data_IF_321713684769
#
_entry.id   IF_321713684769
#
_cell.length_a   1.000
_cell.length_b   1.000
_cell.length_c   1.000
_cell.angle_alpha   90.00
_cell.angle_beta   90.00
_cell.angle_gamma   90.00
#
_symmetry.space_group_name_H-M   'P 1'
#
loop_
_entity.id
_entity.type
_entity.pdbx_description
1 polymer ?
#
# COMPACT_ATOMS: atom_id res chain seq x y z
N UNK A 1 -31.46 -0.75 -29.60
CA UNK A 1 -29.87 -0.60 -30.90
C UNK A 1 -28.95 -1.62 -30.03
N UNK A 2 -27.80 -2.20 -30.60
CA UNK A 2 -26.70 -2.79 -29.84
C UNK A 2 -26.13 -2.10 -29.46
N UNK A 3 -25.85 -2.41 -28.16
CA UNK A 3 -24.86 -1.83 -27.31
C UNK A 3 -23.65 -2.20 -27.41
N UNK A 4 -22.76 -0.96 -27.75
CA UNK A 4 -21.26 -0.99 -28.86
C UNK A 4 -20.40 -0.64 -27.97
N UNK A 5 -19.70 -1.80 -27.13
CA UNK A 5 -17.97 -1.32 -26.23
C UNK A 5 -17.03 -1.45 -27.18
N UNK A 6 -16.16 -0.07 -26.80
CA UNK A 6 -15.34 0.16 -27.89
C UNK A 6 -13.94 -0.61 -26.03
N UNK A 7 -12.85 -1.87 -26.16
CA UNK A 7 -12.06 -1.81 -25.31
C UNK A 7 -10.65 -1.79 -26.13
N UNK A 8 -10.37 -1.10 -25.15
CA UNK A 8 -8.65 -0.61 -25.61
C UNK A 8 -7.37 -0.87 -25.14
N UNK A 9 -6.88 -2.16 -24.83
CA UNK A 9 -5.61 -2.43 -23.94
C UNK A 9 -4.26 -1.94 -24.07
N UNK A 10 -3.61 -1.25 -23.11
CA UNK A 10 -2.17 -0.52 -23.38
C UNK A 10 -1.38 -1.67 -22.79
N UNK A 11 -0.46 -2.31 -23.21
CA UNK A 11 0.56 -2.97 -23.17
C UNK A 11 2.40 -2.35 -22.56
N UNK A 12 2.52 -2.63 -21.56
CA UNK A 12 3.87 -1.76 -21.50
C UNK A 12 4.50 -1.79 -22.28
N UNK A 13 5.82 -0.41 -21.79
CA UNK A 13 6.96 -0.23 -23.03
C UNK A 13 7.90 -0.87 -22.20
N UNK A 14 7.90 -1.94 -21.70
CA UNK A 14 9.28 -2.17 -20.54
C UNK A 14 9.56 -3.20 -21.91
N UNK A 15 11.17 -3.58 -21.40
CA UNK A 15 11.77 -4.73 -22.41
C UNK A 15 10.57 -6.12 -22.23
N UNK A 16 10.51 -6.67 -23.07
CA UNK A 16 9.60 -8.22 -23.00
C UNK A 16 8.02 -8.07 -22.46
N UNK A 17 7.53 -6.43 -22.44
CA UNK A 17 6.31 -6.48 -21.98
C UNK A 17 5.34 -7.29 -22.84
N UNK A 18 5.30 -7.46 -23.94
CA UNK A 18 4.70 -7.80 -25.21
C UNK A 18 4.56 -9.45 -24.95
N UNK A 19 3.39 -9.89 -25.31
CA UNK A 19 2.98 -11.22 -25.55
C UNK A 19 2.94 -11.94 -27.17
N UNK A 20 2.31 -13.21 -27.13
CA UNK A 20 1.90 -13.90 -28.44
C UNK A 20 0.78 -14.86 -27.86
N UNK A 21 0.47 -14.94 -26.91
CA UNK A 21 -0.41 -15.48 -26.32
C UNK A 21 -2.15 -15.13 -26.42
N UNK A 22 -3.25 -15.91 -26.39
CA UNK A 22 -4.15 -15.08 -25.73
C UNK A 22 -4.92 -14.81 -25.28
N UNK A 23 -5.12 -13.33 -25.87
CA UNK A 23 -5.87 -12.85 -24.00
C UNK A 23 -7.21 -12.65 -24.11
N UNK A 24 -7.56 -12.64 -23.03
CA UNK A 24 -9.47 -13.21 -23.15
C UNK A 24 -9.83 -12.32 -22.17
N UNK A 25 -10.88 -11.46 -22.81
CA UNK A 25 -11.65 -10.60 -21.78
C UNK A 25 -13.23 -11.24 -21.18
N UNK A 26 -13.37 -10.93 -20.32
CA UNK A 26 -14.97 -10.82 -19.75
C UNK A 26 -15.27 -9.66 -19.21
N UNK A 27 -16.20 -8.77 -19.69
CA UNK A 27 -16.91 -7.64 -19.21
C UNK A 27 -18.08 -8.01 -18.39
N UNK A 28 -18.26 -7.90 -16.93
CA UNK A 28 -19.22 -7.90 -15.89
C UNK A 28 -19.71 -6.67 -15.77
N UNK A 29 -21.35 -6.67 -15.75
CA UNK A 29 -21.86 -5.44 -15.11
C UNK A 29 -23.16 -6.43 -14.20
N UNK A 30 -23.79 -4.90 -14.10
CA UNK A 30 -24.81 -5.04 -12.94
C UNK A 30 -26.28 -6.06 -14.12
N UNK A 31 -26.60 -5.90 -14.85
CA UNK A 31 -27.52 -6.72 -15.62
C UNK A 31 -27.38 -7.94 -16.24
N UNK A 32 -25.85 -8.50 -16.56
CA UNK A 32 -25.26 -9.37 -17.35
C UNK A 32 -23.71 -9.62 -16.95
N UNK A 33 -23.16 -10.70 -17.94
CA UNK A 33 -21.77 -10.99 -17.90
C UNK A 33 -21.50 -11.32 -19.41
N UNK A 34 -20.44 -10.33 -19.85
CA UNK A 34 -20.65 -10.89 -21.39
C UNK A 34 -19.93 -12.52 -21.31
N UNK A 35 -19.88 -12.83 -22.80
CA UNK A 35 -19.48 -14.25 -23.35
C UNK A 35 -17.84 -13.92 -22.83
N UNK A 36 -17.20 -15.11 -22.67
CA UNK A 36 -15.43 -15.00 -22.58
C UNK A 36 -14.92 -14.81 -23.68
N UNK A 37 -14.26 -13.62 -24.69
CA UNK A 37 -14.19 -13.33 -25.99
C UNK A 37 -12.91 -13.01 -25.61
N UNK A 38 -12.13 -13.99 -26.82
CA UNK A 38 -10.17 -13.24 -27.14
C UNK A 38 -10.50 -12.15 -27.57
N UNK A 39 -9.55 -11.32 -27.56
CA UNK A 39 -8.70 -10.07 -27.92
C UNK A 39 -7.95 -10.17 -29.19
N UNK A 40 -8.76 -10.65 -30.21
CA UNK A 40 -7.74 -10.44 -32.04
C UNK A 40 -8.25 -9.42 -32.58
N UNK A 41 -7.38 -8.54 -32.99
CA UNK A 41 -7.29 -7.91 -33.75
C UNK A 41 -6.80 -7.71 -35.58
N UNK A 42 -6.70 -6.83 -36.58
CA UNK A 42 -5.79 -7.07 -37.43
C UNK A 42 -4.35 -6.76 -37.14
N UNK A 43 -3.38 -8.00 -37.10
CA UNK A 43 -1.92 -7.82 -36.84
C UNK A 43 -1.11 -8.75 -35.84
N UNK A 44 -0.61 -8.00 -35.36
CA UNK A 44 0.33 -8.21 -34.23
C UNK A 44 0.29 -7.61 -33.18
N UNK A 45 -0.78 -8.35 -31.91
CA UNK A 45 -1.74 -7.74 -30.73
C UNK A 45 -0.11 -7.46 -29.92
N UNK A 46 -0.86 -6.93 -28.67
CA UNK A 46 -0.20 -7.12 -27.67
C UNK A 46 1.58 -6.74 -27.50
N UNK A 47 1.62 -6.06 -28.39
CA UNK A 47 3.38 -6.08 -28.42
C UNK A 47 3.99 -5.00 -27.31
N UNK A 48 5.36 -4.73 -27.00
CA UNK A 48 5.61 -4.26 -25.81
C UNK A 48 5.10 -2.48 -26.51
N UNK A 49 4.32 -1.83 -25.98
CA UNK A 49 4.33 -0.42 -25.66
C UNK A 49 3.22 -0.52 -26.88
N UNK A 50 2.65 -1.18 -27.02
CA UNK A 50 1.33 -0.77 -28.09
C UNK A 50 -0.07 -1.12 -27.39
N UNK A 51 -0.76 0.14 -27.77
CA UNK A 51 -2.08 0.02 -27.46
C UNK A 51 -3.11 -0.66 -29.00
N UNK A 52 -3.95 -1.92 -28.15
CA UNK A 52 -4.83 -2.50 -29.39
C UNK A 52 -6.13 -2.44 -28.72
N UNK A 53 -6.98 -2.04 -29.77
CA UNK A 53 -8.74 -1.58 -29.70
C UNK A 53 -9.32 -3.00 -30.36
N UNK A 54 -10.48 -2.97 -29.78
CA UNK A 54 -11.24 -4.50 -29.82
C UNK A 54 -12.60 -3.60 -29.57
N UNK A 55 -13.70 -4.13 -30.37
CA UNK A 55 -15.25 -3.64 -30.53
C UNK A 55 -16.44 -4.72 -29.65
N UNK A 56 -17.26 -4.89 -29.22
CA UNK A 56 -18.05 -5.96 -28.89
C UNK A 56 -19.58 -5.24 -28.41
N UNK A 57 -20.18 -6.10 -28.95
CA UNK A 57 -21.96 -5.88 -28.78
C UNK A 57 -22.47 -6.82 -27.50
N UNK A 58 -22.79 -6.37 -26.58
CA UNK A 58 -23.16 -6.83 -24.99
C UNK A 58 -24.66 -5.96 -24.60
N UNK A 59 -25.39 -6.67 -23.88
CA UNK A 59 -26.41 -5.91 -23.13
C UNK A 59 -25.71 -6.03 -21.43
N UNK A 60 -25.39 -5.44 -21.08
CA UNK A 60 -24.59 -5.43 -19.47
C UNK A 60 -24.87 -4.41 -18.50
N UNK A 61 -26.27 -3.50 -19.20
CA UNK A 61 -25.88 -2.33 -18.02
C UNK A 61 -24.92 -1.62 -17.54
N UNK A 62 -25.01 -0.99 -16.27
CA UNK A 62 -23.19 -0.48 -15.69
C UNK A 62 -22.28 -1.30 -15.60
N UNK A 63 -20.95 -1.12 -16.35
CA UNK A 63 -19.91 -1.92 -16.46
C UNK A 63 -19.26 -2.18 -15.14
N UNK A 64 -19.15 -3.08 -14.11
CA UNK A 64 -18.68 -2.92 -12.76
C UNK A 64 -17.51 -3.16 -13.03
N UNK A 65 -16.90 -4.46 -13.68
CA UNK A 65 -15.47 -4.83 -13.32
C UNK A 65 -15.40 -5.57 -14.62
N UNK A 66 -14.00 -6.08 -15.11
CA UNK A 66 -13.27 -6.92 -16.42
C UNK A 66 -12.34 -7.92 -15.53
N UNK A 67 -12.64 -9.24 -16.55
CA UNK A 67 -12.04 -9.80 -16.32
C UNK A 67 -10.94 -10.37 -17.13
N UNK A 68 -9.81 -10.61 -17.22
CA UNK A 68 -8.34 -11.14 -18.08
C UNK A 68 -8.34 -12.14 -17.84
N UNK A 69 -7.50 -13.05 -19.23
CA UNK A 69 -7.15 -14.11 -18.85
C UNK A 69 -6.12 -14.49 -20.07
N UNK A 70 -5.29 -15.39 -19.37
CA UNK A 70 -3.72 -15.11 -20.48
C UNK A 70 -3.97 -16.62 -20.88
N UNK A 71 -4.21 -17.48 -22.18
CA UNK A 71 -4.35 -18.39 -22.50
C UNK A 71 -3.24 -18.88 -23.43
N UNK A 72 -1.88 -19.72 -22.91
CA UNK A 72 -0.99 -19.91 -23.70
C UNK A 72 -1.16 -20.44 -25.35
N UNK A 73 -0.33 -19.86 -26.34
CA UNK A 73 -0.68 -20.37 -27.74
C UNK A 73 0.20 -21.72 -28.16
N UNK A 74 0.10 -22.64 -27.80
CA UNK A 74 0.47 -23.87 -27.91
C UNK A 74 1.55 -24.62 -28.61
N UNK A 75 2.25 -23.47 -29.63
CA UNK A 75 3.50 -23.43 -30.43
C UNK A 75 4.75 -21.98 -30.09
N UNK A 76 4.46 -21.74 -29.20
CA UNK A 76 5.34 -20.15 -28.79
C UNK A 76 5.77 -20.48 -27.53
N UNK A 77 7.33 -20.27 -27.48
CA UNK A 77 8.04 -19.65 -25.82
C UNK A 77 7.28 -19.54 -24.59
N UNK A 78 6.74 -20.12 -23.52
CA UNK A 78 6.27 -19.35 -22.34
C UNK A 78 6.41 -17.67 -22.67
N UNK A 79 5.94 -17.03 -22.82
CA UNK A 79 6.12 -15.52 -21.92
C UNK A 79 5.13 -14.78 -21.40
N UNK A 80 5.53 -14.12 -20.39
CA UNK A 80 4.77 -13.27 -19.09
C UNK A 80 4.19 -12.26 -19.91
N UNK A 81 2.94 -11.62 -19.77
CA UNK A 81 2.32 -10.63 -20.51
C UNK A 81 2.40 -8.91 -19.48
N UNK A 82 3.40 -7.91 -19.67
CA UNK A 82 2.29 -6.80 -19.13
C UNK A 82 1.72 -5.89 -19.35
N UNK A 83 0.61 -6.17 -18.80
CA UNK A 83 -1.12 -5.20 -18.88
C UNK A 83 -0.37 -4.09 -18.19
N UNK A 84 -0.83 -3.17 -18.74
CA UNK A 84 -0.28 -1.36 -18.11
C UNK A 84 -1.95 -1.21 -18.14
N UNK A 85 -3.09 -0.99 -18.53
CA UNK A 85 -3.76 -0.10 -18.36
C UNK A 85 -5.30 -1.16 -19.72
N UNK A 86 -6.31 -1.07 -19.36
CA UNK A 86 -7.74 -1.53 -20.41
C UNK A 86 -8.61 -0.65 -20.16
N UNK A 87 -9.13 0.66 -21.42
CA UNK A 87 -10.34 1.58 -21.32
C UNK A 87 -11.21 0.45 -21.77
N UNK A 88 -12.40 1.21 -21.36
CA UNK A 88 -13.95 0.43 -22.13
C UNK A 88 -14.18 1.59 -21.82
N UNK A 89 -14.78 2.06 -23.58
CA UNK A 89 -16.03 3.31 -23.62
C UNK A 89 -17.24 2.08 -23.79
N UNK A 90 -18.11 2.76 -22.96
CA UNK A 90 -19.76 2.34 -23.17
C UNK A 90 -20.08 2.82 -24.37
N UNK A 91 -21.19 2.18 -24.62
CA UNK A 91 -22.36 2.33 -25.81
C UNK A 91 -22.98 4.17 -25.46
N UNK A 92 -23.17 4.19 -24.46
CA UNK A 92 -23.08 6.15 -23.65
C UNK A 92 -22.19 7.21 -23.86
N UNK A 93 -20.95 6.25 -24.24
CA UNK A 93 -19.16 7.20 -24.93
C UNK A 93 -18.70 7.14 -23.46
N UNK A 94 -19.28 6.71 -22.09
CA UNK A 94 -18.56 7.15 -20.92
C UNK A 94 -17.24 6.40 -20.92
N UNK A 95 -16.15 6.57 -20.87
CA UNK A 95 -14.72 6.43 -21.10
C UNK A 95 -14.31 5.47 -19.36
N UNK A 96 -14.31 4.39 -19.40
CA UNK A 96 -14.02 3.43 -18.10
C UNK A 96 -12.56 2.38 -17.65
N UNK A 97 -12.03 3.55 -16.89
CA UNK A 97 -10.72 2.79 -16.82
C UNK A 97 -10.85 1.60 -15.95
N UNK A 98 -9.75 0.47 -16.20
CA UNK A 98 -9.31 -0.38 -15.83
C UNK A 98 -7.94 -0.72 -15.34
N UNK A 99 -6.97 0.10 -14.34
CA UNK A 99 -5.82 0.08 -14.54
C UNK A 99 -5.04 -1.19 -13.67
N UNK A 100 -3.84 -1.80 -14.54
CA UNK A 100 -3.74 -3.12 -14.59
C UNK A 100 -2.51 -3.54 -13.49
N UNK A 101 -1.27 -2.26 -14.50
CA UNK A 101 0.43 -2.19 -14.01
C UNK A 101 0.67 -3.65 -13.40
N UNK A 102 0.10 -4.80 -14.03
CA UNK A 102 0.78 -6.06 -13.43
C UNK A 102 1.39 -7.22 -14.88
N UNK A 103 2.23 -7.80 -14.41
CA UNK A 103 2.65 -9.08 -15.15
C UNK A 103 1.55 -10.22 -15.51
N UNK A 104 1.48 -10.69 -16.18
CA UNK A 104 0.19 -12.10 -15.86
C UNK A 104 1.20 -12.89 -16.74
N UNK A 105 1.60 -14.34 -15.83
CA UNK A 105 1.38 -15.55 -16.01
C UNK A 105 0.29 -15.96 -16.84
N UNK A 106 0.91 -17.47 -17.49
CA UNK A 106 -0.37 -18.62 -18.12
C UNK A 106 -0.97 -19.01 -16.94
N UNK A 107 -2.37 -19.09 -17.46
CA UNK A 107 -3.59 -19.43 -16.62
C UNK A 107 -3.76 -18.62 -15.41
N UNK A 108 -3.71 -17.53 -14.97
CA UNK A 108 -4.12 -16.26 -14.83
C UNK A 108 -5.03 -15.75 -15.14
N UNK A 109 -5.40 -15.73 -13.99
CA UNK A 109 -6.95 -14.75 -14.23
C UNK A 109 -6.68 -13.86 -13.06
N UNK A 110 -6.88 -12.38 -13.77
CA UNK A 110 -6.98 -11.26 -13.32
C UNK A 110 -8.47 -10.58 -13.18
N UNK A 111 -9.36 -9.74 -11.96
CA UNK A 111 -10.50 -9.13 -12.02
C UNK A 111 -9.90 -7.69 -11.73
N UNK A 112 -10.10 -6.84 -12.08
CA UNK A 112 -9.71 -5.33 -12.65
C UNK A 112 -11.04 -5.06 -12.25
N UNK A 113 -11.26 -4.53 -11.05
CA UNK A 113 -12.39 -3.28 -11.05
C UNK A 113 -11.76 -1.51 -11.30
N UNK A 114 -12.86 -1.25 -12.31
CA UNK A 114 -12.40 0.27 -12.53
C UNK A 114 -11.59 1.04 -11.63
N UNK A 115 -11.11 1.51 -12.09
CA UNK A 115 -9.89 2.75 -11.67
C UNK A 115 -11.20 3.91 -11.04
N UNK A 116 -11.30 3.74 -9.81
CA UNK A 116 -12.27 4.56 -9.08
C UNK A 116 -12.79 5.90 -10.21
N UNK A 117 -14.12 6.25 -10.72
CA UNK A 117 -14.69 7.12 -10.95
C UNK A 117 -14.71 8.53 -10.09
N UNK A 118 -14.65 7.01 -8.62
CA UNK A 118 -15.34 8.06 -7.73
C UNK A 118 -14.03 9.12 -7.29
N UNK A 119 -12.52 8.57 -7.47
CA UNK A 119 -11.28 9.22 -7.17
C UNK A 119 -11.19 10.44 -8.52
N UNK A 120 -11.63 10.75 -9.50
CA UNK A 120 -11.67 11.73 -10.28
C UNK A 120 -12.74 12.40 -9.97
N UNK A 121 -13.89 12.25 -9.68
CA UNK A 121 -15.11 12.87 -9.40
C UNK A 121 -15.13 13.42 -8.01
N UNK A 122 -14.53 13.21 -7.18
CA UNK A 122 -14.44 13.50 -5.55
C UNK A 122 -13.55 14.10 -5.11
N UNK A 123 -11.95 13.70 -5.53
CA UNK A 123 -11.29 14.69 -5.17
C UNK A 123 -10.63 15.46 -4.71
N UNK A 124 -11.60 16.58 -5.04
CA UNK A 124 -12.03 17.58 -4.39
C UNK A 124 -13.02 18.15 -3.23
N UNK A 125 -13.74 16.88 -3.06
CA UNK A 125 -14.86 16.82 -1.90
C UNK A 125 -13.92 16.65 -0.79
N UNK A 126 -14.01 17.71 0.15
CA UNK A 126 -13.55 17.86 1.75
C UNK A 126 -13.58 16.32 2.72
N UNK A 127 -14.95 15.91 2.25
CA UNK A 127 -15.38 14.39 3.03
C UNK A 127 -14.50 13.09 2.34
N UNK A 128 -14.10 13.18 1.15
CA UNK A 128 -13.62 12.33 0.33
C UNK A 128 -11.90 12.74 1.01
N UNK A 129 -11.30 13.67 1.05
CA UNK A 129 -9.88 14.34 1.43
C UNK A 129 -9.62 14.08 2.93
N UNK A 130 -11.23 13.67 4.12
CA UNK A 130 -10.79 13.17 5.23
C UNK A 130 -10.89 11.89 5.17
N UNK A 131 -11.85 11.11 4.55
CA UNK A 131 -12.11 9.86 4.41
C UNK A 131 -10.69 9.43 3.91
N UNK A 132 -9.70 9.70 2.88
CA UNK A 132 -8.27 8.79 3.06
C UNK A 132 -7.19 9.24 4.01
N UNK A 133 -7.34 9.98 5.05
CA UNK A 133 -6.80 10.51 6.10
C UNK A 133 -7.11 9.28 7.31
N UNK A 134 -7.90 8.08 7.13
CA UNK A 134 -8.55 7.25 7.68
C UNK A 134 -7.99 6.09 7.10
N UNK A 135 -8.50 5.99 5.57
CA UNK A 135 -8.94 4.61 4.94
C UNK A 135 -8.46 4.62 3.30
N UNK A 136 -7.16 5.41 3.53
CA UNK A 136 -6.77 6.03 2.20
C UNK A 136 -5.16 4.87 2.29
N UNK A 137 -4.61 4.94 1.28
CA UNK A 137 -3.41 4.43 1.16
C UNK A 137 -2.36 4.83 2.46
N UNK A 138 -2.29 5.74 2.89
CA UNK A 138 -1.53 6.32 4.20
C UNK A 138 -2.22 6.56 5.09
N UNK A 139 -3.09 5.77 6.29
CA UNK A 139 -3.58 6.22 7.68
C UNK A 139 -2.88 6.37 8.52
N UNK A 140 -1.65 6.42 8.50
CA UNK A 140 -0.66 6.33 9.62
C UNK A 140 -0.13 7.89 9.56
N UNK A 141 -0.48 8.95 9.61
CA UNK A 141 -0.43 10.71 9.82
C UNK A 141 -1.04 11.20 10.87
N UNK A 142 -2.44 10.60 10.59
CA UNK A 142 -3.60 11.65 11.79
C UNK A 142 -3.14 11.07 12.73
N UNK A 143 -2.68 12.11 13.76
CA UNK A 143 -3.16 11.90 15.50
C UNK A 143 -3.72 12.79 16.37
N UNK A 144 -4.33 12.71 17.40
CA UNK A 144 -5.12 13.64 18.38
C UNK A 144 -3.98 14.34 18.83
N UNK A 145 -4.51 16.35 18.89
CA UNK A 145 -3.47 17.12 19.44
C UNK A 145 -3.96 17.11 20.65
N UNK A 146 -3.17 17.20 21.49
CA UNK A 146 -3.19 17.27 22.53
C UNK A 146 -2.34 18.89 22.86
N UNK A 147 -1.34 19.52 22.30
CA UNK A 147 -0.83 20.85 22.12
C UNK A 147 -0.51 21.22 21.17
N UNK A 148 -1.09 22.38 21.09
CA UNK A 148 -1.11 22.76 19.59
C UNK A 148 0.58 23.25 19.55
N UNK A 149 1.16 23.36 18.23
CA UNK A 149 2.25 22.67 17.65
C UNK A 149 2.87 24.52 17.88
N UNK A 150 4.25 25.02 17.82
CA UNK A 150 4.50 26.11 18.22
C UNK A 150 4.31 26.93 17.17
N UNK A 151 4.57 25.94 16.12
CA UNK A 151 5.31 26.93 14.91
C UNK A 151 3.52 27.31 14.27
N UNK A 152 2.28 27.19 14.95
CA UNK A 152 1.15 27.25 14.39
C UNK A 152 0.71 28.77 15.07
N UNK A 153 0.02 29.92 13.97
CA UNK A 153 -0.28 31.63 13.92
C UNK A 153 -1.50 31.48 14.56
N UNK A 154 -2.71 29.94 15.35
CA UNK A 154 -3.11 30.41 15.40
C UNK A 154 -3.26 30.90 16.99
N UNK A 155 -4.36 31.61 17.49
CA UNK A 155 -4.91 32.02 18.88
C UNK A 155 -5.53 31.22 19.41
N UNK A 156 -5.17 30.96 20.69
CA UNK A 156 -6.05 29.95 21.38
C UNK A 156 -7.40 30.54 22.08
N UNK A 157 -8.14 31.44 21.51
CA UNK A 157 -9.03 31.79 21.16
C UNK A 157 -9.78 30.60 20.29
N UNK A 158 -9.59 30.73 19.27
CA UNK A 158 -10.43 30.20 18.33
C UNK A 158 -10.48 28.63 18.28
N UNK A 159 -9.57 28.02 19.31
CA UNK A 159 -9.44 26.64 19.82
C UNK A 159 -10.20 25.88 21.15
N UNK A 160 -10.31 27.14 21.97
CA UNK A 160 -11.06 27.04 23.35
C UNK A 160 -12.27 26.62 23.57
N UNK A 161 -13.35 25.85 22.45
CA UNK A 161 -14.60 25.45 22.78
C UNK A 161 -14.35 24.09 22.07
N UNK A 162 -13.34 23.91 21.52
CA UNK A 162 -13.10 22.03 20.56
C UNK A 162 -12.16 21.46 21.30
N UNK A 163 -11.75 21.76 23.00
CA UNK A 163 -10.79 20.68 23.11
C UNK A 163 -11.17 19.24 22.94
N UNK A 164 -10.31 18.35 23.32
CA UNK A 164 -10.24 16.87 23.12
C UNK A 164 -10.93 15.90 21.42
N UNK A 165 -11.42 17.10 20.50
CA UNK A 165 -11.36 17.29 19.13
C UNK A 165 -10.99 17.58 18.20
N UNK A 166 -9.72 17.87 18.57
CA UNK A 166 -8.67 18.17 17.56
C UNK A 166 -7.61 17.20 17.04
N UNK A 167 -7.28 17.40 16.13
CA UNK A 167 -6.43 16.19 15.73
C UNK A 167 -5.57 17.05 14.77
N UNK A 168 -4.07 16.30 13.86
CA UNK A 168 -3.11 16.38 13.64
C UNK A 168 -2.87 16.17 12.50
N UNK A 169 -2.28 16.73 11.02
CA UNK A 169 -1.33 15.44 10.38
C UNK A 169 -0.31 16.79 10.41
N UNK A 170 0.95 15.93 10.57
CA UNK A 170 2.25 16.79 10.75
C UNK A 170 3.14 15.84 9.70
N UNK A 171 3.84 16.54 8.42
CA UNK A 171 4.54 16.06 7.26
C UNK A 171 6.35 16.23 7.87
N UNK A 172 6.27 17.02 8.91
CA UNK A 172 8.31 17.29 9.71
C UNK A 172 9.16 16.14 8.75
N UNK A 173 9.04 14.95 8.48
CA UNK A 173 9.55 14.50 7.76
C UNK A 173 10.43 14.97 6.89
N UNK A 174 9.26 15.72 5.86
CA UNK A 174 9.99 16.00 4.66
C UNK A 174 10.21 17.94 4.92
N UNK A 175 10.75 17.97 5.49
CA UNK A 175 11.08 19.56 6.07
C UNK A 175 12.43 19.04 5.26
N UNK A 176 12.97 20.16 4.78
CA UNK A 176 14.97 20.53 4.79
C UNK A 176 14.81 19.01 3.88
N UNK A 177 14.38 18.21 2.62
CA UNK A 177 14.97 17.03 2.10
C UNK A 177 15.19 18.18 0.75
N UNK A 178 16.47 16.76 0.26
CA UNK A 178 17.29 17.76 -1.07
C UNK A 178 16.04 17.36 -2.23
N UNK A 179 16.25 17.90 -3.07
CA UNK A 179 15.32 17.97 -4.20
C UNK A 179 16.22 17.75 -5.69
N UNK A 180 15.73 17.16 -6.53
CA UNK A 180 16.28 16.81 -7.47
C UNK A 180 15.78 18.10 -8.86
N UNK A 181 16.63 17.45 -9.85
CA UNK A 181 16.39 18.31 -11.44
C UNK A 181 15.93 17.36 -12.16
N UNK A 182 14.62 17.33 -12.48
CA UNK A 182 13.79 16.41 -13.85
C UNK A 182 13.87 17.31 -14.95
N UNK A 183 14.28 16.94 -15.94
CA UNK A 183 14.11 17.90 -17.43
C UNK A 183 14.51 18.91 -17.02
N UNK A 184 15.66 19.56 -16.52
CA UNK A 184 15.99 20.85 -16.43
C UNK A 184 15.08 21.80 -15.19
N UNK A 185 13.97 20.62 -14.95
CA UNK A 185 13.08 21.24 -14.02
C UNK A 185 13.57 21.34 -12.30
N UNK A 186 14.06 22.32 -11.22
CA UNK A 186 14.38 21.94 -9.98
C UNK A 186 12.97 22.08 -9.48
N UNK A 187 12.52 20.43 -8.61
CA UNK A 187 11.47 19.65 -8.46
C UNK A 187 11.59 20.71 -6.77
N UNK A 188 10.27 20.50 -6.13
CA UNK A 188 10.11 20.87 -5.03
C UNK A 188 9.35 19.91 -4.12
N UNK A 189 8.96 19.97 -2.75
CA UNK A 189 8.91 19.40 -1.82
C UNK A 189 8.31 20.21 -0.93
N UNK A 190 6.71 20.08 -0.03
CA UNK A 190 6.30 20.90 1.10
C UNK A 190 6.34 19.88 2.21
N UNK A 191 6.14 20.35 3.46
CA UNK A 191 6.02 19.86 4.63
C UNK A 191 5.08 20.30 5.21
N UNK A 192 3.83 19.67 4.78
CA UNK A 192 2.59 20.68 5.59
C UNK A 192 2.12 19.85 6.59
N UNK A 193 1.78 21.18 7.33
CA UNK A 193 0.90 21.09 8.65
C UNK A 193 -0.54 21.15 8.67
N UNK A 194 -1.04 20.15 8.91
CA UNK A 194 -2.85 19.87 9.04
C UNK A 194 -3.34 20.18 10.36
N UNK A 195 -3.98 20.44 10.73
CA UNK A 195 -4.83 21.03 11.83
C UNK A 195 -6.35 20.74 11.35
N UNK A 196 -7.10 19.61 11.95
CA UNK A 196 -8.06 19.26 11.96
C UNK A 196 -9.46 19.34 13.46
N UNK A 197 -10.46 19.69 13.37
CA UNK A 197 -11.57 19.43 13.96
C UNK A 197 -12.80 18.40 13.87
N UNK A 198 -12.81 17.72 14.76
CA UNK A 198 -13.91 16.66 14.89
C UNK A 198 -15.31 16.92 15.34
N UNK A 199 -16.18 16.93 14.50
CA UNK A 199 -17.67 17.36 14.72
C UNK A 199 -18.30 16.28 15.34
N UNK A 200 -19.66 16.80 16.34
CA UNK A 200 -20.41 15.79 17.13
C UNK A 200 -20.57 14.49 16.19
N UNK A 201 -20.54 14.83 15.30
CA UNK A 201 -21.09 13.68 13.98
C UNK A 201 -20.29 12.80 13.77
N UNK A 202 -18.89 12.99 14.43
CA UNK A 202 -17.99 12.29 13.76
C UNK A 202 -16.70 13.19 12.49
N UNK A 203 -17.23 13.58 11.66
CA UNK A 203 -16.79 14.50 10.73
C UNK A 203 -15.49 14.93 11.20
N UNK A 204 -14.16 14.96 10.54
CA UNK A 204 -12.99 15.90 10.52
C UNK A 204 -13.40 16.95 9.67
N UNK A 205 -13.21 17.99 10.22
CA UNK A 205 -13.01 19.47 9.52
C UNK A 205 -12.05 20.11 9.35
N UNK A 206 -11.20 20.20 8.24
CA UNK A 206 -10.25 21.14 8.34
C UNK A 206 -10.05 22.37 9.02
N UNK A 207 -9.43 23.00 10.37
CA UNK A 207 -9.07 24.56 10.73
C UNK A 207 -8.54 25.19 9.87
N UNK A 208 -7.05 24.79 9.46
CA UNK A 208 -5.81 25.69 8.75
C UNK A 208 -5.04 24.17 8.58
N UNK A 209 -4.12 24.92 7.23
CA UNK A 209 -3.21 24.48 6.39
C UNK A 209 -1.78 25.66 6.72
N UNK A 210 -0.77 25.03 6.78
CA UNK A 210 0.53 25.87 6.83
C UNK A 210 1.17 24.67 6.20
N UNK A 211 2.43 25.78 5.50
CA UNK A 211 3.18 25.46 4.72
C UNK A 211 4.41 26.18 4.71
N UNK A 212 5.62 25.48 5.67
CA UNK A 212 6.52 26.71 5.89
C UNK A 212 7.40 26.41 4.58
N UNK A 213 8.03 27.43 4.04
CA UNK A 213 8.89 27.87 3.29
C UNK A 213 10.67 27.82 3.95
N UNK A 214 11.19 26.55 3.49
CA UNK A 214 12.66 26.62 3.77
C UNK A 214 13.82 27.29 4.42
N UNK A 215 14.72 26.99 4.98
CA UNK A 215 15.79 27.71 5.37
C UNK A 215 17.34 26.79 5.99
N UNK A 216 18.55 26.74 5.06
CA UNK A 216 19.71 26.30 5.07
C UNK A 216 20.18 25.46 6.79
N UNK A 217 20.48 24.25 6.53
CA UNK A 217 22.53 23.96 7.02
C UNK A 217 23.10 22.94 6.25
N UNK A 218 24.68 22.68 6.73
CA UNK A 218 25.03 21.92 5.96
C UNK A 218 26.14 20.24 7.18
N UNK A 219 26.39 19.35 6.56
CA UNK A 219 27.17 18.51 7.10
C UNK A 219 27.99 17.77 6.05
N UNK A 220 29.00 16.84 6.29
CA UNK A 220 30.10 15.98 5.69
C UNK A 220 30.08 14.78 6.46
N UNK A 221 29.82 13.80 5.60
CA UNK A 221 30.84 12.41 5.54
C UNK A 221 31.45 11.34 6.35
N UNK A 222 31.26 10.52 6.56
CA UNK A 222 32.31 9.10 6.17
C UNK A 222 31.47 7.44 6.07
N UNK A 223 32.57 6.59 5.40
CA UNK A 223 31.92 5.70 4.51
C UNK A 223 33.15 4.27 6.00
N UNK A 224 32.02 3.47 5.03
CA UNK A 224 32.36 1.53 4.69
C UNK A 224 33.09 0.32 5.83
N UNK A 225 32.65 -0.70 5.87
CA UNK A 225 33.50 -1.90 6.40
C UNK A 225 32.30 -3.34 6.03
N UNK A 226 32.38 -3.83 4.82
CA UNK A 226 31.67 -5.46 4.48
C UNK A 226 32.93 -5.99 5.32
N UNK A 227 31.87 -7.42 5.32
CA UNK A 227 32.32 -8.97 5.37
C UNK A 227 33.01 -9.19 6.76
N UNK A 228 32.30 -10.71 7.34
CA UNK A 228 32.33 -12.23 6.93
C UNK A 228 32.40 -13.08 7.73
N UNK A 229 31.69 -14.20 7.88
CA UNK A 229 31.90 -15.37 8.09
C UNK A 229 31.80 -16.04 9.86
N UNK A 230 30.73 -16.51 9.94
CA UNK A 230 30.38 -18.15 10.28
C UNK A 230 29.45 -18.13 10.77
N UNK A 231 28.11 -18.65 10.29
CA UNK A 231 27.65 -20.28 10.09
C UNK A 231 28.33 -21.10 10.85
N UNK A 232 26.93 -21.71 11.50
CA UNK A 232 27.28 -23.27 11.90
C UNK A 232 27.23 -23.12 13.26
N UNK A 233 26.17 -23.68 13.99
CA UNK A 233 25.44 -24.70 15.02
C UNK A 233 24.33 -24.34 15.53
N UNK A 234 23.13 -23.59 14.57
CA UNK A 234 21.98 -22.85 15.14
C UNK A 234 20.84 -23.92 14.49
N UNK A 235 20.72 -25.21 14.24
CA UNK A 235 19.75 -25.90 13.24
C UNK A 235 18.60 -27.11 13.95
N UNK A 236 18.22 -26.78 15.30
CA UNK A 236 17.12 -27.58 15.68
C UNK A 236 16.15 -26.65 16.57
N UNK A 237 15.55 -25.84 17.08
CA UNK A 237 14.90 -24.89 17.37
C UNK A 237 14.57 -23.78 16.48
N UNK A 238 14.87 -23.31 15.93
CA UNK A 238 15.13 -22.53 14.52
C UNK A 238 14.23 -23.10 13.53
N UNK A 239 14.17 -23.78 13.55
CA UNK A 239 13.27 -24.41 12.53
C UNK A 239 11.91 -24.62 12.71
N UNK A 240 11.04 -24.33 14.01
CA UNK A 240 9.66 -24.35 13.91
C UNK A 240 9.44 -23.08 13.98
N UNK A 241 10.00 -21.51 14.56
CA UNK A 241 9.81 -20.29 14.25
C UNK A 241 9.86 -20.06 12.84
N UNK A 242 11.16 -20.46 12.40
CA UNK A 242 11.26 -20.55 10.86
C UNK A 242 10.17 -21.05 9.93
N UNK A 243 9.89 -22.22 10.06
CA UNK A 243 9.04 -22.35 9.63
C UNK A 243 7.61 -22.18 9.60
N UNK A 244 7.07 -21.35 10.66
CA UNK A 244 5.83 -20.11 10.66
C UNK A 244 6.12 -19.00 9.87
N UNK A 245 7.97 -18.07 10.14
CA UNK A 245 8.19 -17.03 9.61
C UNK A 245 8.53 -17.26 7.83
N UNK A 246 8.99 -18.35 7.43
CA UNK A 246 9.60 -18.60 6.08
C UNK A 246 8.39 -18.39 5.02
N UNK A 247 7.04 -18.73 5.47
CA UNK A 247 5.79 -18.25 4.15
C UNK A 247 5.83 -16.58 4.26
N UNK A 248 6.14 -15.64 5.05
CA UNK A 248 6.24 -14.53 5.59
C UNK A 248 7.28 -13.52 5.11
N UNK A 249 8.42 -14.62 5.11
CA UNK A 249 9.59 -13.80 4.24
C UNK A 249 9.76 -13.99 2.94
N UNK A 250 8.69 -14.64 2.24
CA UNK A 250 8.80 -15.27 1.07
C UNK A 250 9.04 -14.05 0.14
N UNK A 251 9.50 -14.08 -0.84
CA UNK A 251 10.57 -12.98 -1.89
C UNK A 251 11.02 -11.29 -1.45
N UNK A 252 10.89 -11.64 0.06
CA UNK A 252 10.99 -10.09 0.33
C UNK A 252 12.57 -9.64 0.46
N UNK A 253 13.22 -10.70 0.33
CA UNK A 253 14.82 -9.89 -0.24
C UNK A 253 15.15 -10.17 -1.72
N UNK A 254 14.36 -10.73 -2.10
CA UNK A 254 14.47 -10.47 -3.70
C UNK A 254 13.40 -8.89 -4.48
N UNK A 255 12.24 -8.87 -3.36
CA UNK A 255 11.94 -7.58 -4.08
C UNK A 255 12.48 -6.34 -3.20
N UNK A 256 13.46 -6.75 -2.16
CA UNK A 256 14.18 -5.56 -1.72
C UNK A 256 15.31 -5.07 -2.23
N UNK A 257 15.95 -6.28 -2.93
CA UNK A 257 17.37 -6.28 -3.90
C UNK A 257 17.11 -5.40 -5.01
N UNK A 258 15.50 -5.65 -5.97
CA UNK A 258 15.35 -5.21 -6.89
C UNK A 258 15.28 -3.61 -6.91
N UNK A 259 14.17 -3.52 -5.67
CA UNK A 259 13.81 -1.61 -5.59
C UNK A 259 15.25 -1.28 -5.63
N UNK A 260 15.82 -1.57 -4.41
CA UNK A 260 17.87 -1.04 -4.83
C UNK A 260 18.33 -0.99 -5.76
N UNK A 261 17.92 -1.78 -6.51
CA UNK A 261 18.86 -1.93 -7.74
C UNK A 261 17.97 -0.77 -9.29
N UNK A 262 17.10 -1.19 -9.32
CA UNK A 262 15.79 -0.92 -10.27
C UNK A 262 15.11 0.73 -9.87
N UNK A 263 14.89 0.31 -8.24
CA UNK A 263 13.88 1.98 -8.08
C UNK A 263 14.34 3.18 -7.44
N UNK A 264 15.19 2.92 -6.49
CA UNK A 264 16.00 3.46 -5.42
C UNK A 264 17.38 3.94 -6.08
N UNK A 265 17.97 3.67 -7.41
CA UNK A 265 19.16 3.07 -7.86
C UNK A 265 18.88 5.02 -8.33
N UNK A 266 19.60 5.41 -8.86
CA UNK A 266 20.80 7.00 -9.84
C UNK A 266 19.83 7.46 -10.94
N UNK A 267 19.04 5.61 -11.83
CA UNK A 267 18.19 5.92 -13.05
C UNK A 267 16.63 5.42 -12.33
N UNK A 268 16.55 4.96 -11.11
CA UNK A 268 15.45 4.69 -10.87
C UNK A 268 14.30 5.46 -11.01
N UNK A 269 13.12 5.78 -10.41
CA UNK A 269 12.22 6.27 -9.96
C UNK A 269 11.84 8.01 -10.01
N UNK A 270 11.58 8.89 -10.96
CA UNK A 270 12.30 10.09 -11.34
C UNK A 270 10.94 10.71 -9.91
N UNK A 271 11.27 10.18 -8.73
CA UNK A 271 10.45 10.93 -7.48
C UNK A 271 10.51 13.04 -7.46
N UNK A 272 9.99 14.00 -6.57
CA UNK A 272 10.46 15.14 -6.27
C UNK A 272 11.95 14.86 -5.78
N UNK A 273 11.90 14.43 -4.60
CA UNK A 273 12.86 14.48 -3.69
C UNK A 273 14.80 13.50 -4.48
N UNK A 274 14.21 12.60 -5.36
CA UNK A 274 15.10 11.57 -6.05
C UNK A 274 16.03 10.56 -5.12
N UNK A 275 16.80 10.17 -5.39
CA UNK A 275 17.81 9.11 -4.24
C UNK A 275 18.39 9.78 -3.02
N UNK A 276 18.74 10.78 -2.93
CA UNK A 276 19.39 11.73 -1.96
C UNK A 276 18.31 11.80 -0.57
N UNK A 277 17.16 12.76 -1.10
CA UNK A 277 16.00 13.24 -0.41
C UNK A 277 15.24 11.85 0.39
N UNK A 278 15.26 10.96 -0.48
CA UNK A 278 14.63 9.54 -0.23
C UNK A 278 15.35 8.91 0.91
N UNK A 279 16.87 8.56 0.97
CA UNK A 279 17.90 8.74 2.00
C UNK A 279 17.94 9.09 3.08
N UNK A 280 17.63 10.52 2.98
CA UNK A 280 17.24 11.34 3.83
C UNK A 280 16.65 10.91 4.19
N UNK A 281 15.22 10.82 3.79
CA UNK A 281 13.93 10.83 4.29
C UNK A 281 13.64 9.65 5.21
N UNK A 282 14.59 8.07 4.60
CA UNK A 282 14.62 6.88 5.29
C UNK A 282 15.55 7.06 7.03
N UNK A 283 16.02 8.15 7.08
CA UNK A 283 17.29 8.57 8.08
C UNK A 283 16.33 9.02 8.96
N UNK A 284 15.92 9.94 8.80
CA UNK A 284 14.49 10.85 9.84
C UNK A 284 13.56 10.02 10.11
N UNK A 285 12.97 9.12 8.93
CA UNK A 285 11.75 7.78 9.55
C UNK A 285 12.41 6.55 10.49
N UNK A 286 13.84 6.29 10.33
CA UNK A 286 14.59 5.62 11.45
C UNK A 286 14.96 5.83 12.39
N UNK A 287 15.27 6.77 12.73
CA UNK A 287 15.49 7.90 13.96
C UNK A 287 13.98 7.92 15.01
N UNK A 288 12.92 8.29 14.70
CA UNK A 288 12.10 8.29 14.92
C UNK A 288 11.30 7.04 14.98
N UNK A 289 11.54 5.98 14.63
CA UNK A 289 10.71 4.99 14.51
C UNK A 289 10.92 4.53 16.49
N UNK A 290 9.34 3.69 16.56
CA UNK A 290 9.31 3.28 18.06
C UNK A 290 8.70 1.73 18.10
N UNK A 291 9.12 0.61 18.77
CA UNK A 291 8.28 -0.37 18.54
C UNK A 291 6.89 -0.26 19.11
N UNK A 292 6.51 0.49 19.62
CA UNK A 292 4.77 0.83 19.67
C UNK A 292 4.17 1.36 18.79
N UNK A 293 4.95 2.08 17.49
CA UNK A 293 4.72 2.02 15.76
C UNK A 293 4.28 1.35 15.26
N UNK A 294 5.20 -0.19 15.86
CA UNK A 294 5.28 -1.48 14.78
C UNK A 294 4.18 -2.32 15.40
N UNK A 295 3.90 -1.84 16.65
CA UNK A 295 2.16 -2.36 17.46
C UNK A 295 0.96 -2.03 17.14
N UNK A 296 0.26 -2.16 16.46
CA UNK A 296 -1.34 -1.71 15.79
C UNK A 296 -1.82 -1.24 16.86
N UNK A 297 -2.54 -1.82 18.27
CA UNK A 297 -3.36 -1.30 19.42
C UNK A 297 -2.51 0.01 20.04
N UNK A 298 -0.74 -0.36 20.37
CA UNK A 298 0.04 0.78 20.80
C UNK A 298 -0.32 1.63 19.96
N UNK A 299 0.34 2.03 19.14
CA UNK A 299 0.38 2.79 17.54
C UNK A 299 -1.21 3.70 17.60
N UNK A 300 -2.09 3.13 17.52
CA UNK A 300 -4.02 3.54 17.57
C UNK A 300 -3.71 4.44 19.07
N UNK A 301 -3.19 3.80 20.28
CA UNK A 301 -3.46 4.34 21.47
C UNK A 301 -2.11 5.68 21.57
N UNK A 302 -1.16 5.67 21.02
CA UNK A 302 -0.36 6.28 21.22
C UNK A 302 -0.86 7.44 20.47
N UNK A 303 -1.50 7.22 19.02
CA UNK A 303 -1.89 8.69 18.04
C UNK A 303 -3.40 8.98 18.92
N UNK A 304 -3.94 7.96 20.20
CA UNK A 304 -5.14 8.52 20.25
C UNK A 304 -6.71 8.87 19.72
N UNK A 305 -6.27 7.67 18.68
CA UNK A 305 -7.46 7.21 17.34
C UNK A 305 -8.45 6.16 18.07
N UNK A 306 -8.54 5.62 19.23
CA UNK A 306 -9.62 4.35 19.30
C UNK A 306 -10.95 4.78 19.24
N UNK A 307 -11.23 5.84 19.50
CA UNK A 307 -12.85 6.60 19.86
C UNK A 307 -12.99 7.19 18.49
N UNK A 308 -12.29 6.95 16.95
CA UNK A 308 -12.85 7.66 15.84
C UNK A 308 -13.94 6.41 15.49
N UNK A 309 -14.94 7.56 14.87
CA UNK A 309 -15.52 6.62 14.00
C UNK A 309 -15.04 6.38 12.69
N UNK A 310 -16.03 5.42 11.85
CA UNK A 310 -15.96 4.86 10.70
C UNK A 310 -13.92 5.01 10.51
N UNK A 311 -13.71 4.46 11.32
CA UNK A 311 -11.67 4.16 11.08
C UNK A 311 -11.72 3.13 10.43
N UNK A 312 -11.74 2.29 9.46
CA UNK A 312 -12.38 0.83 8.64
C UNK A 312 -10.59 0.25 8.79
N UNK A 313 -9.54 1.23 8.61
CA UNK A 313 -8.30 0.78 8.94
C UNK A 313 -7.96 -0.50 10.37
N UNK A 314 -8.07 0.78 11.16
CA UNK A 314 -8.01 0.48 12.59
C UNK A 314 -8.80 -0.53 13.13
N UNK A 315 -9.76 -0.71 12.78
CA UNK A 315 -10.94 -1.66 13.10
C UNK A 315 -10.44 -3.18 12.23
N UNK A 316 -10.42 -3.40 10.82
CA UNK A 316 -9.83 -4.67 10.17
C UNK A 316 -8.37 -4.32 11.11
N UNK A 317 -7.54 -4.00 11.18
CA UNK A 317 -6.39 -4.33 11.69
C UNK A 317 -6.29 -4.57 12.77
N UNK A 318 -7.07 -3.93 14.37
CA UNK A 318 -7.20 -4.55 15.57
C UNK A 318 -7.68 -6.28 15.40
N UNK A 319 -8.84 -6.53 14.64
CA UNK A 319 -9.06 -7.89 13.99
C UNK A 319 -8.38 -8.97 13.55
N UNK A 320 -7.39 -8.22 12.96
CA UNK A 320 -6.27 -9.02 12.34
C UNK A 320 -5.33 -9.32 13.29
N UNK A 321 -4.46 -8.35 14.26
CA UNK A 321 -3.76 -8.39 14.94
C UNK A 321 -4.31 -9.34 15.98
N UNK A 322 -5.30 -9.25 16.61
CA UNK A 322 -6.17 -10.00 17.81
C UNK A 322 -5.83 -11.37 17.40
N UNK A 323 -6.29 -11.52 15.95
CA UNK A 323 -6.13 -12.99 15.83
C UNK A 323 -4.62 -13.78 15.33
N UNK A 324 -3.98 -12.96 15.43
CA UNK A 324 -2.53 -13.67 15.06
C UNK A 324 -1.99 -13.55 15.91
N UNK A 325 -2.14 -12.66 17.18
CA UNK A 325 -1.96 -12.62 18.88
C UNK A 325 -2.29 -14.32 19.81
N UNK A 326 -3.44 -14.27 19.51
CA UNK A 326 -3.84 -15.39 19.45
C UNK A 326 -2.99 -16.96 19.47
N UNK A 327 -2.75 -16.87 18.38
CA UNK A 327 -1.91 -18.45 17.58
C UNK A 327 -0.20 -17.75 18.13
N UNK A 328 -0.18 -16.46 18.31
CA UNK A 328 1.52 -16.67 19.08
C UNK A 328 1.73 -16.43 20.46
N UNK A 329 0.77 -16.09 21.24
CA UNK A 329 0.42 -16.77 22.74
C UNK A 329 0.50 -18.36 22.58
N UNK A 330 0.33 -19.29 22.13
CA UNK A 330 0.21 -20.72 22.07
C UNK A 330 1.63 -21.47 21.84
N UNK A 331 2.63 -20.34 21.27
CA UNK A 331 3.47 -20.80 20.83
C UNK A 331 4.98 -20.47 21.76
N UNK A 332 4.57 -19.72 22.88
CA UNK A 332 5.58 -19.24 23.99
C UNK A 332 5.55 -19.59 25.41
N UNK A 333 6.32 -20.73 25.00
CA UNK A 333 7.34 -20.92 26.39
C UNK A 333 8.73 -21.37 25.78
N UNK A 334 9.72 -20.53 26.31
CA UNK A 334 11.07 -20.91 26.55
C UNK A 334 12.33 -20.70 25.56
N UNK A 335 12.72 -20.05 25.09
CA UNK A 335 14.09 -20.35 23.90
C UNK A 335 14.93 -19.14 24.33
N UNK A 336 15.99 -19.68 24.74
CA UNK A 336 17.22 -19.23 24.52
C UNK A 336 17.58 -18.37 22.86
N UNK A 337 16.87 -19.22 22.13
CA UNK A 337 17.67 -18.96 20.15
C UNK A 337 16.53 -17.83 20.25
N UNK A 338 15.40 -17.92 20.51
CA UNK A 338 14.40 -17.04 20.48
C UNK A 338 15.03 -15.43 20.58
N UNK A 339 15.50 -15.48 21.72
CA UNK A 339 16.10 -14.11 22.65
C UNK A 339 17.48 -13.71 21.92
N UNK A 340 18.01 -14.69 21.10
CA UNK A 340 19.35 -14.23 20.31
C UNK A 340 18.92 -13.87 18.88
N UNK A 341 18.04 -14.30 18.27
CA UNK A 341 17.11 -13.83 17.26
C UNK A 341 16.76 -12.56 17.40
N UNK A 342 16.02 -11.92 18.51
CA UNK A 342 15.30 -10.64 19.18
C UNK A 342 16.41 -9.49 18.87
N UNK A 343 17.82 -10.08 19.73
CA UNK A 343 18.69 -9.08 19.81
C UNK A 343 19.45 -9.29 18.13
N UNK A 344 19.45 -10.11 17.42
CA UNK A 344 19.80 -10.08 16.38
C UNK A 344 19.15 -8.70 15.33
N UNK A 345 18.10 -8.84 15.59
CA UNK A 345 16.86 -7.70 14.73
C UNK A 345 16.90 -6.37 15.52
N UNK A 346 17.68 -6.49 17.24
CA UNK A 346 18.03 -5.00 17.51
C UNK A 346 19.08 -4.43 17.25
N UNK A 347 20.02 -5.32 16.79
CA UNK A 347 21.15 -5.24 16.69
C UNK A 347 21.26 -4.47 15.30
N UNK A 348 20.97 -5.25 14.54
CA UNK A 348 21.22 -5.34 13.33
C UNK A 348 20.40 -4.71 12.23
N UNK A 349 18.84 -4.80 12.31
CA UNK A 349 17.98 -4.15 11.67
C UNK A 349 17.20 -2.50 12.36
N UNK A 350 17.40 -2.56 13.44
CA UNK A 350 17.37 -1.35 15.02
C UNK A 350 18.20 -0.21 15.28
N UNK A 351 19.60 -1.05 15.14
CA UNK A 351 20.89 -0.45 15.05
C UNK A 351 21.25 -0.09 16.30
N UNK A 352 20.64 -1.14 17.45
CA UNK A 352 20.84 -0.64 18.80
C UNK A 352 19.92 0.29 19.08
N UNK A 353 19.43 1.09 18.70
CA UNK A 353 18.72 2.90 19.18
C UNK A 353 17.48 2.03 20.35
N UNK A 354 18.16 2.32 21.29
CA UNK A 354 17.22 1.97 22.77
C UNK A 354 16.25 2.64 23.14
N UNK A 355 16.15 4.61 22.16
CA UNK A 355 14.72 4.88 21.31
C UNK A 355 13.63 4.17 20.88
N UNK A 356 14.39 3.23 19.68
CA UNK A 356 13.12 1.77 19.24
C UNK A 356 12.45 1.16 20.25
N UNK A 357 13.14 1.19 21.39
CA UNK A 357 12.44 0.04 22.40
C UNK A 357 13.25 -0.65 22.71
N UNK A 358 13.49 -0.36 24.40
CA UNK A 358 14.68 -2.18 24.70
C UNK A 358 14.26 -3.63 24.30
N UNK A 359 15.67 -4.27 24.20
CA UNK A 359 15.06 -5.63 23.81
C UNK A 359 14.63 -6.57 24.78
N UNK A 360 14.12 -5.64 25.66
CA UNK A 360 13.92 -6.60 27.10
C UNK A 360 12.24 -7.06 26.66
N UNK A 361 11.88 -8.60 26.88
CA UNK A 361 11.52 -9.59 26.69
C UNK A 361 9.95 -9.07 25.75
N UNK A 362 10.11 -7.84 25.33
CA UNK A 362 8.55 -7.25 24.43
C UNK A 362 9.30 -7.01 22.84
N UNK A 363 10.33 -7.25 22.68
CA UNK A 363 10.49 -7.80 21.08
C UNK A 363 10.24 -9.52 20.62
N UNK A 364 10.04 -9.96 21.89
CA UNK A 364 9.73 -11.38 21.29
C UNK A 364 8.47 -11.66 20.51
N UNK A 365 7.45 -10.26 20.41
CA UNK A 365 6.25 -9.81 19.56
C UNK A 365 6.77 -9.62 18.13
N UNK A 366 6.49 -10.61 17.43
CA UNK A 366 6.22 -10.44 15.58
C UNK A 366 4.82 -11.18 15.71
N UNK A 367 3.84 -10.51 15.31
CA UNK A 367 2.52 -11.27 14.71
C UNK A 367 2.91 -12.03 13.81
N UNK A 368 2.67 -13.11 13.42
CA UNK A 368 2.78 -13.88 12.24
C UNK A 368 1.90 -15.72 12.04
N UNK A 369 1.13 -15.74 11.68
CA UNK A 369 0.27 -16.69 10.92
C UNK A 369 -0.03 -16.33 9.60
N UNK A 370 0.42 -17.39 8.68
CA UNK A 370 0.01 -17.50 7.57
C UNK A 370 -1.78 -16.72 7.15
N UNK A 371 -2.21 -16.05 6.80
CA UNK A 371 -3.45 -15.35 6.41
C UNK A 371 -4.13 -16.45 4.99
N UNK A 372 -5.52 -16.90 5.11
CA UNK A 372 -6.17 -17.24 3.94
C UNK A 372 -6.11 -19.13 4.22
N UNK A 373 -6.10 -19.57 5.71
CA UNK A 373 -6.27 -21.22 6.05
C UNK A 373 -7.08 -21.72 6.66
N UNK A 374 -7.98 -20.54 7.44
CA UNK A 374 -8.44 -20.71 9.03
C UNK A 374 -9.84 -20.41 8.98
N UNK A 375 -10.97 -21.27 9.27
CA UNK A 375 -12.20 -21.00 9.31
C UNK A 375 -12.31 -19.41 10.17
N UNK A 376 -11.62 -19.17 10.92
CA UNK A 376 -11.93 -17.77 11.28
C UNK A 376 -11.82 -16.45 10.57
N UNK A 377 -10.50 -16.43 9.59
CA UNK A 377 -10.31 -15.44 8.47
C UNK A 377 -11.88 -15.43 7.44
N UNK A 378 -12.77 -16.77 7.32
CA UNK A 378 -13.59 -16.28 6.68
C UNK A 378 -14.83 -15.76 7.51
N UNK A 379 -14.93 -15.66 8.87
CA UNK A 379 -16.15 -14.95 9.57
C UNK A 379 -15.54 -13.17 10.11
N UNK A 380 -14.21 -13.11 9.53
CA UNK A 380 -13.68 -11.80 9.16
C UNK A 380 -13.86 -11.19 7.88
N UNK A 381 -14.00 -12.22 6.68
CA UNK A 381 -13.87 -12.03 5.68
C UNK A 381 -15.41 -11.48 5.49
N UNK A 382 -16.14 -12.37 5.69
CA UNK A 382 -17.95 -11.94 5.76
C UNK A 382 -18.48 -10.77 6.46
N UNK A 383 -17.94 -10.71 7.70
CA UNK A 383 -18.41 -8.91 8.22
C UNK A 383 -17.88 -8.31 7.44
N UNK A 384 -15.92 -8.20 6.90
CA UNK A 384 -15.77 -7.04 6.04
C UNK A 384 -16.92 -6.71 5.06
N UNK A 385 -17.04 -7.68 4.17
CA UNK A 385 -18.34 -7.55 3.07
C UNK A 385 -19.32 -7.12 3.33
N UNK A 386 -20.15 -7.66 4.53
CA UNK A 386 -21.19 -7.17 5.04
C UNK A 386 -21.06 -5.82 5.27
N UNK A 387 -20.17 -5.69 5.77
CA UNK A 387 -20.08 -3.97 5.97
C UNK A 387 -19.59 -2.95 5.16
N UNK A 388 -18.81 -3.48 4.27
CA UNK A 388 -18.55 -2.77 2.87
C UNK A 388 -20.30 -3.09 2.07
N UNK A 389 -21.02 -3.46 1.74
CA UNK A 389 -22.01 -3.30 1.32
C UNK A 389 -22.81 -2.19 1.55
N UNK A 390 -22.95 -1.34 2.55
CA UNK A 390 -23.27 -0.06 2.65
C UNK A 390 -22.46 0.81 2.91
N UNK A 391 -21.42 0.84 2.18
CA UNK A 391 -20.31 1.83 1.64
C UNK A 391 -20.32 2.72 0.49
N UNK A 392 -20.70 4.08 0.48
CA UNK A 392 -20.00 5.12 -1.00
C UNK A 392 -18.61 4.46 -1.79
N UNK A 393 -17.94 4.23 -0.43
CA UNK A 393 -16.09 3.72 -0.84
C UNK A 393 -15.90 2.56 0.03
N UNK A 394 -15.63 1.36 -0.67
CA UNK A 394 -15.59 0.17 0.15
C UNK A 394 -14.31 -0.02 0.99
N UNK A 395 -13.89 -0.22 2.08
CA UNK A 395 -12.56 -0.49 2.19
C UNK A 395 -12.42 -2.24 2.46
N UNK A 396 -11.14 -2.44 1.36
CA UNK A 396 -10.75 -3.60 1.10
C UNK A 396 -8.95 -3.99 1.50
N UNK A 397 -8.25 -3.07 2.06
CA UNK A 397 -7.16 -3.28 1.79
C UNK A 397 -6.69 -4.00 3.30
N UNK A 398 -7.82 -4.40 4.09
CA UNK A 398 -7.58 -5.46 5.19
C UNK A 398 -7.94 -7.08 4.94
N UNK A 399 -8.69 -6.63 4.34
CA UNK A 399 -9.61 -8.18 3.69
C UNK A 399 -8.43 -9.28 3.49
N UNK A 400 -8.29 -10.52 4.25
CA UNK A 400 -7.81 -11.33 4.16
C UNK A 400 -7.30 -12.41 2.98
N UNK A 401 -8.34 -11.98 1.95
CA UNK A 401 -8.39 -12.60 1.02
C UNK A 401 -7.40 -11.96 -0.26
N UNK A 402 -7.14 -10.74 -0.07
CA UNK A 402 -6.34 -9.28 -0.24
C UNK A 402 -5.20 -9.47 0.28
N UNK A 403 -4.94 -9.63 1.40
CA UNK A 403 -3.30 -9.46 1.91
C UNK A 403 -2.77 -10.60 1.37
N UNK A 404 -1.46 -10.43 1.06
CA UNK A 404 0.04 -11.25 0.64
C UNK A 404 0.50 -11.87 1.88
N UNK A 405 0.49 -13.11 2.36
CA UNK A 405 1.58 -13.54 3.10
C UNK A 405 2.63 -12.64 3.93
N UNK A 406 3.53 -12.19 2.70
CA UNK A 406 4.69 -11.75 2.53
C UNK A 406 4.78 -10.21 1.82
N UNK A 407 5.91 -9.57 1.83
CA UNK A 407 6.39 -8.58 1.00
C UNK A 407 7.24 -9.12 0.26
N UNK A 408 6.31 -8.71 -1.30
CA UNK A 408 6.21 -9.55 -2.79
C UNK A 408 6.49 -8.86 -3.78
N UNK A 409 6.08 -7.66 -3.73
CA UNK A 409 5.65 -6.38 -4.76
C UNK A 409 5.75 -5.07 -4.78
#
# INVERSE_FOLDING_TARGET
MEAIYEVEVTTGSMIHAGTFDNILITLIGTQGVSERTKLDSYGRDFKTGMVSSFFFSFTLGNLLLIRLEKDHFMFLPENDWFCSLVNVRTPEKDLINFPCYRWMAEGEVIELQQAKEYVQLHWMDDDFLRYQLLNGPNPMMIHRCTELPLNFAITDGTLKNKQGNIFLCDNKRLADLPTQVINGKQQHVASPLCLLYRNQVGKFLPIAFQVPLMGFINLRQYQNGLDQILKYVMYFVCVLLSKLLVPHTRYTLQINTLIRNELLGPEGANTSIGDEGMTSLLKKALSDLTYSSLCLPEDISDRGLESVPNFFCRDGGHRLWSFINEVMVMCSQWDTELQDWIKEIFIHGFLEQSSTGESDDRLCWFPNVPLGQYPEDYFCQMSINDRNNGLQVPYTYMCPDNISNSVSI
#
